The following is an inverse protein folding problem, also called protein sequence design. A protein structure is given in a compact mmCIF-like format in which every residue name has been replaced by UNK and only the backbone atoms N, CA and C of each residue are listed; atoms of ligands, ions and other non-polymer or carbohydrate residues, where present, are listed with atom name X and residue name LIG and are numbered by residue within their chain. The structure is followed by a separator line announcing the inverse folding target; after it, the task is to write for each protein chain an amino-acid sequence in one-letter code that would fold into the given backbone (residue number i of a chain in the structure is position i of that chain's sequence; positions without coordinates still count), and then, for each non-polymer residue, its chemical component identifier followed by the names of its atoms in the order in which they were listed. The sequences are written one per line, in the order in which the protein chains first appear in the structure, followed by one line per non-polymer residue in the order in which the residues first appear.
data_IF_579554699570
#
_entry.id   IF_579554699570
#
_cell.length_a   1.000
_cell.length_b   1.000
_cell.length_c   1.000
_cell.angle_alpha   90.00
_cell.angle_beta   90.00
_cell.angle_gamma   90.00
#
_symmetry.space_group_name_H-M   'P 1'
#
loop_
_entity.id
_entity.type
_entity.pdbx_description
1 polymer ?
#
# COMPACT_ATOMS: atom_id res chain seq x y z
N UNK A 1 3.42 4.02 -5.39
CA UNK A 1 3.04 2.58 -6.68
C UNK A 1 2.26 3.21 -7.42
N UNK A 2 2.35 2.83 -8.69
CA UNK A 2 1.41 2.75 -9.95
C UNK A 2 0.48 2.12 -9.68
N UNK A 3 -0.74 2.11 -9.16
CA UNK A 3 -1.73 1.21 -9.13
C UNK A 3 -2.78 1.00 -9.98
N UNK A 4 -3.66 -0.30 -9.71
CA UNK A 4 -4.24 -0.77 -10.84
C UNK A 4 -5.32 0.67 -11.37
N UNK A 5 -5.84 0.91 -12.26
CA UNK A 5 -7.05 1.92 -12.70
C UNK A 5 -7.52 0.87 -12.60
N UNK A 6 -8.87 1.58 -11.60
CA UNK A 6 -10.22 1.15 -11.43
C UNK A 6 -11.38 1.37 -12.49
N UNK A 7 -11.00 2.18 -13.48
CA UNK A 7 -11.86 2.69 -14.60
C UNK A 7 -11.32 1.46 -16.01
N UNK A 8 -10.06 1.74 -15.84
CA UNK A 8 -9.79 0.10 -16.69
C UNK A 8 -10.35 -1.05 -16.43
N UNK A 9 -10.16 -1.58 -14.98
CA UNK A 9 -10.89 -2.50 -14.30
C UNK A 9 -12.53 -2.49 -14.68
N UNK A 10 -13.27 -1.72 -14.49
CA UNK A 10 -14.46 -1.41 -14.45
C UNK A 10 -15.15 -1.53 -16.60
N UNK A 11 -14.01 -1.20 -17.12
CA UNK A 11 -14.22 -1.12 -18.55
C UNK A 11 -13.68 -2.33 -18.95
N UNK A 12 -13.25 -3.34 -18.66
CA UNK A 12 -12.75 -4.73 -18.88
C UNK A 12 -13.84 -5.63 -18.45
N UNK A 13 -14.35 -5.59 -17.31
CA UNK A 13 -15.12 -6.33 -16.37
C UNK A 13 -16.71 -5.77 -17.46
N UNK A 14 -17.06 -4.80 -17.71
CA UNK A 14 -18.12 -4.99 -18.74
C UNK A 14 -18.21 -4.99 -20.32
N UNK A 15 -16.90 -5.20 -20.65
CA UNK A 15 -16.54 -5.94 -22.31
C UNK A 15 -16.93 -7.41 -22.06
N UNK A 16 -15.96 -7.96 -20.71
CA UNK A 16 -16.78 -9.39 -20.51
C UNK A 16 -17.64 -9.57 -20.17
N UNK A 17 -18.69 -8.70 -19.71
CA UNK A 17 -20.68 -9.15 -19.67
C UNK A 17 -20.98 -9.18 -21.25
N UNK A 18 -20.52 -8.43 -21.45
CA UNK A 18 -20.97 -7.94 -23.38
C UNK A 18 -21.07 -9.12 -23.91
N UNK A 19 -19.11 -9.76 -23.63
CA UNK A 19 -19.08 -10.91 -24.83
C UNK A 19 -19.88 -11.87 -24.37
N UNK A 20 -19.79 -12.39 -23.42
CA UNK A 20 -20.73 -13.09 -22.31
C UNK A 20 -21.96 -13.27 -23.39
N UNK A 21 -22.96 -12.50 -23.44
CA UNK A 21 -23.87 -12.14 -23.89
C UNK A 21 -23.87 -12.35 -25.39
N UNK A 22 -23.29 -12.02 -26.07
CA UNK A 22 -23.10 -12.20 -27.51
C UNK A 22 -23.13 -13.88 -27.50
N UNK A 23 -21.89 -14.20 -27.15
CA UNK A 23 -21.58 -15.77 -27.14
C UNK A 23 -22.39 -16.84 -26.73
N UNK A 24 -23.57 -16.28 -25.79
CA UNK A 24 -24.68 -16.91 -25.52
C UNK A 24 -25.49 -17.27 -26.64
N UNK A 25 -25.86 -15.55 -27.37
CA UNK A 25 -27.00 -15.68 -28.26
C UNK A 25 -26.75 -16.63 -29.97
N UNK A 26 -24.97 -16.66 -29.85
CA UNK A 26 -24.53 -17.15 -30.71
C UNK A 26 -24.44 -19.36 -30.70
N UNK A 27 -25.08 -19.35 -29.39
CA UNK A 27 -24.96 -20.64 -28.97
C UNK A 27 -23.40 -21.27 -28.66
N UNK A 28 -22.82 -20.07 -28.68
CA UNK A 28 -21.32 -20.58 -27.89
C UNK A 28 -20.90 -20.89 -26.09
N UNK A 29 -22.01 -21.70 -26.19
CA UNK A 29 -22.36 -21.54 -24.57
C UNK A 29 -20.92 -22.15 -23.74
N UNK A 30 -19.87 -23.11 -24.39
CA UNK A 30 -18.37 -23.18 -23.83
C UNK A 30 -17.95 -22.11 -23.87
N UNK A 31 -17.98 -21.01 -24.62
CA UNK A 31 -16.55 -20.02 -24.75
C UNK A 31 -17.65 -19.05 -23.38
N UNK A 32 -18.78 -18.26 -23.93
CA UNK A 32 -19.23 -17.86 -23.13
C UNK A 32 -19.07 -18.42 -21.00
N UNK A 33 -19.55 -19.55 -21.19
CA UNK A 33 -19.22 -20.02 -19.43
C UNK A 33 -17.81 -20.08 -19.06
N UNK A 34 -16.07 -19.97 -19.79
CA UNK A 34 -14.98 -19.57 -19.72
C UNK A 34 -14.58 -18.26 -19.54
N UNK A 35 -15.57 -17.25 -20.38
CA UNK A 35 -15.30 -16.16 -20.20
C UNK A 35 -15.96 -15.52 -18.20
N UNK A 36 -17.08 -16.01 -18.45
CA UNK A 36 -17.70 -15.41 -16.78
C UNK A 36 -17.20 -16.02 -15.59
N UNK A 37 -16.63 -17.34 -15.80
CA UNK A 37 -15.27 -17.91 -15.10
C UNK A 37 -13.95 -17.37 -14.85
N UNK A 38 -13.05 -16.29 -15.98
CA UNK A 38 -12.53 -15.64 -16.39
C UNK A 38 -12.97 -14.32 -15.36
N UNK A 39 -14.25 -13.66 -15.78
CA UNK A 39 -14.18 -12.72 -15.26
C UNK A 39 -14.42 -12.43 -13.90
N UNK A 40 -14.78 -13.58 -13.45
CA UNK A 40 -15.15 -13.35 -11.72
C UNK A 40 -14.20 -13.63 -11.15
N UNK A 41 -12.86 -14.84 -11.85
CA UNK A 41 -11.61 -14.54 -11.12
C UNK A 41 -10.91 -13.04 -11.06
N UNK A 42 -10.87 -12.25 -12.23
CA UNK A 42 -10.54 -11.23 -12.22
C UNK A 42 -11.29 -10.29 -10.88
N UNK A 43 -12.56 -10.00 -10.78
CA UNK A 43 -12.99 -9.19 -10.10
C UNK A 43 -12.77 -9.67 -8.51
N UNK A 44 -12.61 -11.04 -8.43
CA UNK A 44 -11.95 -11.55 -6.99
C UNK A 44 -10.50 -11.12 -6.52
N UNK A 45 -9.55 -10.80 -7.76
CA UNK A 45 -8.29 -10.42 -7.92
C UNK A 45 -7.94 -9.24 -7.03
N UNK A 46 -9.28 -8.43 -8.12
CA UNK A 46 -9.11 -7.06 -8.34
C UNK A 46 -9.21 -6.81 -6.80
N UNK A 47 -10.30 -7.39 -5.74
CA UNK A 47 -11.14 -7.08 -4.29
C UNK A 47 -9.76 -7.52 -3.65
N UNK A 48 -8.98 -8.25 -3.99
CA UNK A 48 -7.86 -8.98 -3.02
C UNK A 48 -7.04 -7.80 -2.89
N UNK A 49 -6.71 -7.12 -3.91
CA UNK A 49 -5.56 -6.36 -4.82
C UNK A 49 -6.04 -4.79 -3.85
N UNK A 50 -7.32 -4.62 -3.90
CA UNK A 50 -7.74 -3.24 -3.04
C UNK A 50 -7.50 -4.03 -0.93
N UNK A 51 -7.98 -4.71 -1.14
CA UNK A 51 -8.06 -5.31 0.00
C UNK A 51 -6.67 -4.90 1.02
N UNK A 52 -5.43 -5.46 -0.25
CA UNK A 52 -4.23 -5.43 0.55
C UNK A 52 -3.56 -4.02 0.13
N UNK A 53 -3.94 -3.10 -0.02
CA UNK A 53 -3.64 -1.98 -0.24
C UNK A 53 -4.31 -1.53 0.69
N UNK A 54 -5.22 -1.19 0.86
CA UNK A 54 -5.87 -0.79 2.60
C UNK A 54 -4.95 -1.16 3.64
N UNK A 55 -4.78 -2.53 3.36
CA UNK A 55 -3.62 -3.21 5.02
C UNK A 55 -2.59 -2.00 4.92
N UNK A 56 -2.02 -2.19 4.11
CA UNK A 56 -0.50 -1.81 3.58
C UNK A 56 -0.83 -0.14 3.97
N UNK A 57 -2.05 0.56 3.53
CA UNK A 57 -2.03 2.11 4.46
C UNK A 57 -1.81 2.19 6.27
N UNK A 58 -2.75 0.87 6.20
CA UNK A 58 -2.90 0.76 7.83
C UNK A 58 -1.30 0.49 8.57
N UNK A 59 -0.90 0.04 7.76
CA UNK A 59 0.70 -0.80 8.26
C UNK A 59 1.89 0.76 8.21
N UNK A 60 1.65 1.29 7.35
CA UNK A 60 1.92 2.77 7.03
C UNK A 60 1.85 4.01 7.67
N UNK A 61 0.55 4.10 7.85
CA UNK A 61 0.21 4.94 9.11
C UNK A 61 0.60 4.67 10.76
N UNK A 62 0.56 3.26 11.02
CA UNK A 62 1.07 2.72 12.37
C UNK A 62 2.20 2.73 12.62
N UNK A 63 3.00 2.42 11.37
CA UNK A 63 4.68 3.02 11.14
C UNK A 63 5.26 4.02 11.41
N UNK A 64 4.25 4.81 11.05
CA UNK A 64 4.76 6.38 11.17
C UNK A 64 4.44 6.82 12.44
N UNK A 65 3.51 6.23 13.24
CA UNK A 65 3.15 6.59 13.97
C UNK A 65 3.82 6.30 15.23
N UNK A 66 4.52 5.05 14.98
CA UNK A 66 5.82 4.21 16.03
C UNK A 66 6.75 4.98 15.86
N UNK A 67 7.28 5.59 14.64
CA UNK A 67 8.34 6.39 14.32
C UNK A 67 8.28 7.64 14.96
N UNK A 68 6.76 8.21 14.93
CA UNK A 68 7.14 9.57 15.64
C UNK A 68 7.41 9.29 17.34
N UNK A 69 6.61 8.21 17.74
CA UNK A 69 6.28 8.47 19.49
C UNK A 69 7.97 7.93 19.67
N UNK A 70 8.62 7.11 19.21
CA UNK A 70 10.07 7.19 19.37
C UNK A 70 11.09 8.29 19.46
N UNK A 71 10.86 8.83 18.57
CA UNK A 71 11.56 10.33 18.64
C UNK A 71 11.01 11.46 19.21
N UNK A 72 9.47 10.81 20.09
CA UNK A 72 9.14 12.09 20.42
C UNK A 72 9.18 11.90 21.80
N UNK A 73 8.82 10.50 22.15
CA UNK A 73 8.81 10.00 23.43
C UNK A 73 10.15 9.46 24.15
N UNK A 74 10.96 8.87 23.44
CA UNK A 74 12.19 7.90 23.58
C UNK A 74 13.61 8.71 23.49
N UNK A 75 13.76 9.58 22.35
CA UNK A 75 14.63 10.19 21.80
C UNK A 75 14.70 11.85 22.23
N UNK A 76 13.97 12.31 22.25
CA UNK A 76 14.15 13.58 22.49
C UNK A 76 14.67 14.20 24.00
N UNK A 77 14.88 13.90 25.02
CA UNK A 77 14.98 13.99 26.40
C UNK A 77 16.70 13.68 26.26
N UNK A 78 17.29 12.13 26.18
CA UNK A 78 17.95 11.53 25.94
C UNK A 78 19.04 12.65 24.91
N UNK A 79 18.57 13.17 24.05
CA UNK A 79 19.19 13.69 22.41
C UNK A 79 19.61 15.08 23.38
N UNK A 80 19.08 15.51 23.41
CA UNK A 80 19.04 16.83 24.90
C UNK A 80 19.67 17.36 25.83
N UNK A 81 20.18 15.79 26.44
CA UNK A 81 21.14 15.59 27.61
C UNK A 81 22.60 15.22 26.69
N UNK A 82 22.69 14.39 26.38
CA UNK A 82 24.20 14.09 25.41
C UNK A 82 24.39 15.58 24.36
N UNK A 83 23.54 16.35 24.01
CA UNK A 83 24.11 17.85 23.43
C UNK A 83 24.54 18.75 24.02
N UNK A 84 24.82 18.63 25.78
CA UNK A 84 25.10 19.07 26.50
C UNK A 84 26.48 18.92 27.65
N UNK A 85 26.77 17.80 26.95
CA UNK A 85 27.57 17.15 27.57
C UNK A 85 28.99 17.17 26.96
N UNK A 86 30.32 17.41 27.56
CA UNK A 86 31.46 18.11 26.83
C UNK A 86 32.34 17.22 26.64
N UNK A 87 32.18 15.69 27.28
CA UNK A 87 32.87 14.51 26.49
C UNK A 87 32.71 13.34 26.17
N UNK A 88 31.33 13.84 25.38
CA UNK A 88 30.83 13.23 23.90
C UNK A 88 32.15 12.09 23.57
N UNK A 89 32.24 10.56 23.26
CA UNK A 89 33.13 9.43 22.78
C UNK A 89 32.47 9.33 21.55
N UNK A 90 31.03 9.68 21.70
CA UNK A 90 30.87 9.56 19.98
C UNK A 90 30.54 10.88 19.43
N UNK A 91 30.73 11.34 17.63
CA UNK A 91 30.04 12.36 17.35
C UNK A 91 28.22 12.56 17.61
N UNK A 92 27.86 12.72 19.03
CA UNK A 92 26.78 12.84 19.15
C UNK A 92 25.87 13.90 17.99
N UNK A 93 26.47 14.76 17.76
CA UNK A 93 26.35 16.12 16.68
C UNK A 93 25.78 15.15 14.99
N UNK A 94 26.64 14.17 14.91
CA UNK A 94 26.09 13.23 13.88
C UNK A 94 24.61 12.58 13.64
N UNK A 95 24.48 11.76 15.27
CA UNK A 95 23.52 10.94 15.49
C UNK A 95 22.68 11.83 15.83
N UNK A 96 22.30 12.94 16.05
CA UNK A 96 21.18 13.82 16.09
C UNK A 96 20.98 14.19 14.93
N UNK A 97 22.01 14.67 13.80
CA UNK A 97 21.59 15.17 12.61
C UNK A 97 20.77 13.80 11.72
N UNK A 98 21.38 12.77 12.08
CA UNK A 98 20.80 11.41 11.44
C UNK A 98 19.10 11.24 11.72
N UNK A 99 18.91 11.59 13.43
CA UNK A 99 17.26 11.56 14.13
C UNK A 99 16.71 12.56 13.59
N UNK A 100 17.44 13.98 13.26
CA UNK A 100 16.84 14.94 12.69
C UNK A 100 16.10 14.96 11.06
N UNK A 101 17.10 14.39 10.08
CA UNK A 101 16.84 14.12 9.51
C UNK A 101 15.82 12.98 8.64
N UNK A 102 15.38 12.10 9.72
CA UNK A 102 14.86 11.23 9.71
C UNK A 102 13.19 11.68 9.92
N UNK A 103 12.84 12.81 10.24
CA UNK A 103 12.01 13.48 10.63
C UNK A 103 11.23 14.21 9.20
N UNK A 104 11.68 14.24 8.33
CA UNK A 104 11.20 14.82 7.16
C UNK A 104 10.78 13.97 5.99
#
# INVERSE_FOLDING_TARGET
MKGINSLKHQQMKQVLVDLEHLLRSEHEMSTAYDIRKSRESLVALHQQYRDTLNLLEVIIKKYEQESYHIRTAYLARPVRRLQRTPHAVVDIRQLVNTINSLAK
#
